data_IF_597696919617
#
_entry.id   IF_597696919617
#
_cell.length_a   1.000
_cell.length_b   1.000
_cell.length_c   1.000
_cell.angle_alpha   90.00
_cell.angle_beta   90.00
_cell.angle_gamma   90.00
#
_symmetry.space_group_name_H-M   'P 1'
#
loop_
_entity.id
_entity.type
_entity.pdbx_description
1 polymer ?
#
# COMPACT_ATOMS: atom_id res chain seq x y z
N UNK A 1 -1.67 -10.38 12.21
CA UNK A 1 -2.87 -9.10 13.12
C UNK A 1 -4.26 -9.46 12.37
N UNK A 2 -5.24 -9.79 13.47
CA UNK A 2 -6.53 -9.68 13.14
C UNK A 2 -7.43 -8.18 12.90
N UNK A 3 -8.52 -8.31 12.65
CA UNK A 3 -9.45 -7.34 13.02
C UNK A 3 -9.92 -7.86 14.72
N UNK A 4 -9.55 -5.96 15.14
CA UNK A 4 -9.83 -5.53 16.10
C UNK A 4 -10.86 -4.92 16.22
N UNK A 5 -12.09 -5.24 17.21
CA UNK A 5 -13.43 -4.40 17.33
C UNK A 5 -13.55 -3.65 18.93
N UNK A 6 -13.76 -2.47 19.07
CA UNK A 6 -13.95 -1.75 20.08
C UNK A 6 -15.27 -1.81 20.52
N UNK A 7 -16.37 -2.79 21.16
CA UNK A 7 -17.60 -3.01 21.61
C UNK A 7 -18.33 -1.52 22.05
N UNK A 8 -17.64 -0.66 22.38
CA UNK A 8 -17.80 0.35 23.31
C UNK A 8 -18.69 1.85 22.14
N UNK A 9 -17.29 1.79 21.19
CA UNK A 9 -17.21 2.76 20.39
C UNK A 9 -17.70 2.11 18.68
N UNK A 10 -18.14 0.77 18.51
CA UNK A 10 -18.73 0.07 17.50
C UNK A 10 -17.27 0.73 16.36
N UNK A 11 -15.94 0.95 16.81
CA UNK A 11 -15.11 1.35 15.67
C UNK A 11 -14.19 0.04 15.33
N UNK A 12 -13.96 -0.60 13.93
CA UNK A 12 -13.59 -1.63 13.43
C UNK A 12 -11.44 -0.73 13.28
N UNK A 13 -10.84 -1.43 13.26
CA UNK A 13 -9.50 -1.24 13.29
C UNK A 13 -9.05 -2.29 12.48
N UNK A 14 -8.41 -2.64 11.36
CA UNK A 14 -7.78 -3.15 10.90
C UNK A 14 -6.40 -3.78 10.14
N UNK A 15 -5.12 -4.07 10.29
CA UNK A 15 -4.03 -4.05 10.30
C UNK A 15 -3.01 -4.69 9.37
N UNK A 16 -1.92 -5.06 8.41
CA UNK A 16 -1.17 -5.78 8.11
C UNK A 16 -0.17 -5.83 8.24
N UNK A 17 0.90 -6.17 7.91
CA UNK A 17 2.28 -6.02 7.49
C UNK A 17 2.53 -6.82 6.96
N UNK A 18 3.33 -6.36 5.29
CA UNK A 18 3.81 -6.92 4.11
C UNK A 18 5.15 -6.59 4.01
N UNK A 19 5.86 -7.67 3.93
CA UNK A 19 7.18 -8.13 3.54
C UNK A 19 7.63 -8.44 2.16
N UNK A 20 8.31 -7.14 1.40
CA UNK A 20 8.79 -7.10 -0.11
C UNK A 20 8.33 -5.94 -0.28
N UNK A 21 10.19 -5.55 -1.45
CA UNK A 21 10.31 -4.44 -1.97
C UNK A 21 8.61 -3.62 -2.47
N UNK A 22 8.53 -2.98 -2.03
CA UNK A 22 7.25 -1.59 -2.38
C UNK A 22 7.60 -1.19 -4.28
N UNK A 23 6.62 -1.25 -4.55
CA UNK A 23 6.98 -0.95 -5.52
C UNK A 23 5.77 0.17 -6.39
N UNK A 24 5.68 1.42 -6.96
CA UNK A 24 5.25 2.93 -7.15
C UNK A 24 4.19 1.95 -8.61
N UNK A 25 2.89 2.67 -8.76
CA UNK A 25 2.10 2.56 -9.95
C UNK A 25 2.90 3.42 -10.90
N UNK A 26 3.34 2.87 -11.79
CA UNK A 26 4.62 3.56 -12.77
C UNK A 26 3.27 3.92 -13.65
N UNK A 27 3.69 4.85 -14.83
CA UNK A 27 2.88 5.13 -15.87
C UNK A 27 3.17 4.76 -16.79
N UNK A 28 1.92 4.49 -17.75
CA UNK A 28 2.24 3.61 -19.09
C UNK A 28 3.22 4.28 -20.24
N UNK A 29 3.93 3.60 -21.00
CA UNK A 29 4.54 4.04 -22.31
C UNK A 29 3.54 3.61 -23.43
N UNK A 30 3.39 4.46 -24.38
CA UNK A 30 3.03 4.67 -25.70
C UNK A 30 3.69 3.68 -26.78
N UNK A 31 3.76 3.31 -27.38
CA UNK A 31 4.56 2.92 -28.30
C UNK A 31 3.78 2.20 -29.78
N UNK A 32 4.67 2.32 -30.58
CA UNK A 32 3.88 2.00 -32.23
C UNK A 32 4.46 0.38 -32.37
N UNK A 33 3.71 -0.84 -32.12
CA UNK A 33 3.98 -2.29 -32.59
C UNK A 33 2.93 -2.66 -33.84
N UNK A 34 3.85 -3.23 -35.03
CA UNK A 34 3.38 -4.13 -36.03
C UNK A 34 1.79 -2.77 -36.51
N UNK A 35 1.96 -1.50 -36.35
CA UNK A 35 0.79 -0.49 -37.15
C UNK A 35 0.27 -0.46 -35.69
N UNK A 36 -0.21 -0.97 -34.84
CA UNK A 36 -1.09 -0.58 -33.47
C UNK A 36 -0.14 -0.19 -32.68
N UNK A 37 -0.93 0.83 -31.66
CA UNK A 37 -0.45 1.45 -30.78
C UNK A 37 -0.76 0.30 -29.49
N UNK A 38 0.40 0.20 -28.99
CA UNK A 38 0.43 -0.20 -27.75
C UNK A 38 0.71 0.60 -26.07
N UNK A 39 0.15 -0.23 -24.95
CA UNK A 39 0.40 0.65 -24.00
C UNK A 39 0.96 -0.37 -22.92
N UNK A 40 2.29 -0.02 -22.37
CA UNK A 40 2.73 -0.97 -21.42
C UNK A 40 3.18 -0.05 -20.15
N UNK A 41 2.96 -1.11 -19.20
CA UNK A 41 3.08 -0.20 -17.73
C UNK A 41 4.67 0.05 -17.23
N UNK A 42 5.07 1.01 -16.96
CA UNK A 42 6.67 1.87 -17.25
C UNK A 42 7.47 0.93 -16.07
N UNK A 43 6.50 0.81 -14.56
CA UNK A 43 7.49 0.47 -13.49
C UNK A 43 7.32 -1.42 -14.16
N UNK A 44 8.46 -1.67 -13.31
CA UNK A 44 8.65 -3.42 -13.26
C UNK A 44 8.17 -3.37 -12.26
N UNK A 45 7.52 -4.34 -11.68
CA UNK A 45 7.78 -4.96 -10.27
C UNK A 45 6.32 -4.36 -9.73
N UNK A 46 5.22 -3.77 -9.86
CA UNK A 46 3.96 -3.23 -9.35
C UNK A 46 3.52 -4.42 -9.49
N UNK A 47 2.89 -5.44 -10.61
CA UNK A 47 2.40 -6.89 -10.32
C UNK A 47 2.88 -7.57 -9.20
N UNK A 48 4.32 -7.86 -8.93
CA UNK A 48 4.95 -8.10 -7.29
C UNK A 48 4.42 -7.66 -6.36
N UNK A 49 4.64 -6.52 -6.58
CA UNK A 49 4.10 -5.75 -5.20
C UNK A 49 3.03 -6.10 -5.12
N UNK A 50 2.09 -6.03 -5.61
CA UNK A 50 0.60 -6.07 -5.52
C UNK A 50 0.09 -7.09 -5.26
N UNK A 51 0.44 -8.32 -5.80
CA UNK A 51 0.77 -9.84 -5.37
C UNK A 51 1.31 -10.02 -4.04
N UNK A 52 2.38 -9.30 -3.61
CA UNK A 52 2.40 -9.38 -2.28
C UNK A 52 1.93 -9.10 -1.32
N UNK A 53 0.76 -7.49 -1.72
CA UNK A 53 0.01 -6.72 -0.72
C UNK A 53 -1.26 -7.84 -0.53
N UNK A 54 -1.70 -7.96 -1.86
CA UNK A 54 -2.90 -8.87 -1.74
C UNK A 54 -3.05 -10.24 -1.12
N UNK A 55 -1.67 -11.07 -1.13
CA UNK A 55 -1.73 -12.50 -0.56
C UNK A 55 -1.55 -11.77 0.99
N UNK A 56 -1.09 -11.54 1.32
CA UNK A 56 -0.79 -10.81 3.22
C UNK A 56 -2.02 -10.14 3.67
N UNK A 57 -2.95 -9.53 2.49
CA UNK A 57 -4.30 -9.06 3.28
C UNK A 57 -5.35 -10.35 4.00
N UNK A 58 -5.17 -10.65 2.08
CA UNK A 58 -5.74 -11.90 2.52
C UNK A 58 -6.10 -13.29 3.72
N UNK A 59 -4.21 -13.38 4.01
CA UNK A 59 -4.47 -14.19 4.69
C UNK A 59 -5.04 -13.69 5.96
N UNK A 60 -5.32 -13.15 6.78
CA UNK A 60 -5.63 -11.93 7.48
C UNK A 60 -6.71 -11.47 7.45
N UNK A 61 -7.84 -11.26 6.84
CA UNK A 61 -8.70 -10.52 6.59
C UNK A 61 -9.50 -9.46 7.64
N UNK A 62 -10.16 -8.76 7.73
CA UNK A 62 -11.18 -7.98 8.70
C UNK A 62 -12.01 -8.76 8.29
N UNK A 63 -12.97 -9.12 9.41
CA UNK A 63 -14.45 -9.82 9.64
C UNK A 63 -15.26 -9.47 8.49
N UNK A 64 -15.77 -8.08 8.44
CA UNK A 64 -16.40 -7.33 7.40
C UNK A 64 -15.51 -6.25 6.64
N UNK A 65 -15.66 -6.51 5.20
CA UNK A 65 -15.08 -6.16 3.98
C UNK A 65 -16.05 -4.16 4.58
N UNK A 66 -14.15 -3.59 4.67
CA UNK A 66 -14.99 -1.97 4.48
C UNK A 66 -15.80 -1.06 4.17
N UNK A 67 -16.86 -0.71 3.91
CA UNK A 67 -17.92 -0.34 3.18
C UNK A 67 -18.60 1.12 3.87
N UNK A 68 -17.73 1.91 4.58
CA UNK A 68 -17.95 3.25 4.99
C UNK A 68 -16.35 4.31 5.10
N UNK A 69 -16.56 5.44 5.48
CA UNK A 69 -15.81 6.42 5.20
C UNK A 69 -14.74 5.81 6.44
N UNK A 70 -13.03 5.43 5.66
CA UNK A 70 -12.40 5.07 6.53
C UNK A 70 -10.79 5.84 6.56
N UNK A 71 -9.90 6.05 7.44
CA UNK A 71 -8.73 6.64 7.61
C UNK A 71 -7.66 5.18 7.43
N UNK A 72 -7.10 5.61 6.70
CA UNK A 72 -5.53 4.60 6.23
C UNK A 72 -4.68 5.34 6.77
N UNK A 73 -3.17 4.41 7.26
CA UNK A 73 -2.05 4.59 7.47
C UNK A 73 -1.45 3.99 6.74
N UNK A 74 -0.23 3.95 5.92
CA UNK A 74 0.73 3.79 5.47
C UNK A 74 2.21 4.19 5.50
N UNK A 75 3.03 2.84 6.10
CA UNK A 75 4.23 3.24 6.32
C UNK A 75 5.15 2.75 5.32
N UNK A 76 5.88 3.23 4.50
CA UNK A 76 6.59 2.45 3.37
C UNK A 76 7.91 2.10 3.69
N UNK A 77 8.58 1.03 3.84
CA UNK A 77 10.13 0.74 3.99
C UNK A 77 10.81 0.38 2.86
N UNK A 78 11.98 0.90 2.51
CA UNK A 78 12.10 1.17 1.42
C UNK A 78 14.00 0.64 1.67
N UNK A 79 14.42 -0.53 0.59
CA UNK A 79 15.76 -0.76 1.42
C UNK A 79 16.51 0.28 0.29
N UNK A 80 17.44 0.54 1.40
CA UNK A 80 18.29 1.37 1.27
C UNK A 80 19.84 1.07 0.85
N UNK A 81 20.77 1.54 -0.80
CA UNK A 81 21.27 1.20 -1.37
C UNK A 81 22.74 1.35 -0.33
N UNK A 82 23.63 0.29 -0.87
CA UNK A 82 25.12 1.13 0.03
C UNK A 82 25.75 2.51 0.00
N UNK A 83 25.56 2.63 -1.25
CA UNK A 83 25.74 4.42 -2.02
C UNK A 83 25.08 5.13 -1.53
N UNK A 84 23.82 4.80 -0.76
CA UNK A 84 22.59 5.96 -0.63
C UNK A 84 22.99 6.25 1.02
N UNK A 85 23.09 7.51 1.10
CA UNK A 85 23.34 8.15 2.19
C UNK A 85 22.53 8.79 3.53
N UNK A 86 21.70 9.18 2.91
CA UNK A 86 20.26 9.65 3.13
C UNK A 86 20.25 9.43 4.31
N UNK A 87 19.07 10.71 5.18
CA UNK A 87 18.56 10.00 6.69
C UNK A 87 17.42 9.13 6.10
N UNK A 88 16.40 10.01 4.95
CA UNK A 88 15.09 9.64 4.70
C UNK A 88 15.54 9.35 3.23
N UNK A 89 14.54 8.72 2.51
CA UNK A 89 14.54 7.95 1.27
C UNK A 89 13.44 9.14 0.63
N UNK A 90 14.43 10.36 -0.04
CA UNK A 90 13.97 11.66 -0.45
C UNK A 90 14.03 11.20 -1.93
N UNK A 91 14.42 9.89 -2.90
CA UNK A 91 14.32 9.88 -3.92
C UNK A 91 12.90 8.80 -4.69
N UNK A 92 12.88 8.57 -5.86
CA UNK A 92 12.34 7.80 -6.07
C UNK A 92 12.30 6.28 -5.35
N UNK A 93 11.02 5.55 -4.99
CA UNK A 93 9.87 5.77 -5.92
C UNK A 93 8.88 6.98 -5.52
N UNK A 94 7.95 7.37 -6.15
CA UNK A 94 6.92 8.59 -5.62
C UNK A 94 6.21 8.15 -4.38
N UNK A 95 6.11 8.87 -3.04
CA UNK A 95 5.34 8.52 -2.32
C UNK A 95 3.74 8.15 -3.22
N UNK A 96 3.24 8.92 -3.25
CA UNK A 96 1.60 9.16 -4.27
C UNK A 96 1.66 7.75 -4.72
N UNK A 97 3.07 7.61 -5.73
CA UNK A 97 2.64 6.14 -6.73
C UNK A 97 2.45 4.90 -5.46
N UNK A 98 3.32 4.91 -4.67
CA UNK A 98 3.18 3.72 -3.76
C UNK A 98 2.35 3.60 -2.75
N UNK A 99 1.84 4.77 -2.96
CA UNK A 99 0.44 4.66 -2.40
C UNK A 99 -1.03 4.34 -3.44
N UNK A 100 -0.41 4.73 -4.40
CA UNK A 100 -1.92 4.17 -4.95
C UNK A 100 -1.59 2.68 -5.68
N UNK A 101 -0.59 1.90 -5.89
CA UNK A 101 -0.44 0.86 -6.41
C UNK A 101 -1.04 -0.10 -5.07
N UNK A 102 -0.85 0.48 -3.65
CA UNK A 102 -1.06 -0.39 -2.40
C UNK A 102 -2.66 -0.74 -2.34
N UNK A 103 -3.00 0.56 -2.52
CA UNK A 103 -4.17 0.85 -2.05
C UNK A 103 -5.13 0.13 -3.14
N UNK A 104 -4.66 -0.26 -4.53
CA UNK A 104 -5.47 -0.86 -5.45
C UNK A 104 -5.17 -2.34 -5.32
N UNK A 105 -4.29 -2.72 -4.92
CA UNK A 105 -3.87 -4.08 -3.97
C UNK A 105 -5.17 -4.73 -2.83
N UNK A 106 -5.49 -3.13 -1.98
CA UNK A 106 -6.23 -3.71 -0.73
C UNK A 106 -7.46 -3.79 -1.54
N UNK A 107 -8.43 -2.84 -2.61
CA UNK A 107 -9.00 -3.02 -3.23
C UNK A 107 -9.63 -4.53 -3.78
N UNK A 108 -8.45 -4.88 -4.32
CA UNK A 108 -8.58 -6.49 -5.13
C UNK A 108 -8.84 -6.94 -4.55
N UNK A 109 -8.00 -7.24 -3.57
CA UNK A 109 -8.35 -8.14 -1.92
C UNK A 109 -9.21 -8.43 -1.22
N UNK A 110 -10.27 -7.03 -1.62
CA UNK A 110 -11.96 -6.81 -0.91
C UNK A 110 -11.39 -6.92 0.32
N UNK A 111 -10.17 -6.04 1.03
CA UNK A 111 -10.21 -5.26 2.22
C UNK A 111 -11.19 -4.17 2.32
N UNK A 112 -11.71 -3.30 1.03
CA UNK A 112 -12.28 -2.24 1.25
C UNK A 112 -12.99 -2.59 0.27
N UNK A 113 -14.69 -1.84 -0.06
CA UNK A 113 -15.40 -1.56 -1.13
C UNK A 113 -14.64 -0.80 -2.79
N UNK A 114 -14.08 -0.07 -1.91
CA UNK A 114 -13.43 0.79 -3.58
C UNK A 114 -12.74 1.83 -2.07
N UNK A 115 -11.60 2.65 -3.23
CA UNK A 115 -11.00 3.56 -2.74
C UNK A 115 -11.36 5.50 -2.29
N UNK A 116 -12.75 5.09 -3.09
CA UNK A 116 -13.44 6.12 -3.07
C UNK A 116 -13.59 6.59 -1.41
N UNK A 117 -14.26 5.22 -0.20
CA UNK A 117 -14.73 5.26 0.79
C UNK A 117 -13.12 6.14 1.52
N UNK A 118 -12.19 6.41 1.01
CA UNK A 118 -11.03 6.79 2.27
C UNK A 118 -10.77 8.59 2.16
N UNK A 119 -11.45 8.37 3.59
CA UNK A 119 -11.20 10.48 4.01
C UNK A 119 -10.33 10.69 4.38
N UNK A 120 -9.00 9.98 4.78
CA UNK A 120 -8.08 10.18 5.34
C UNK A 120 -6.47 9.27 5.04
N UNK A 121 -5.73 9.79 4.80
CA UNK A 121 -4.70 9.35 4.46
C UNK A 121 -3.39 9.61 5.34
N UNK A 122 -2.54 8.76 6.20
CA UNK A 122 -1.86 9.46 6.71
C UNK A 122 -0.62 8.22 6.01
N UNK A 123 0.55 8.84 5.05
CA UNK A 123 1.77 7.80 4.98
C UNK A 123 3.29 8.69 4.66
N UNK A 124 4.19 7.76 4.92
CA UNK A 124 5.25 7.90 4.98
C UNK A 124 6.39 6.89 4.53
N UNK A 125 6.96 7.70 4.21
CA UNK A 125 8.77 6.77 3.45
C UNK A 125 9.61 6.86 4.16
N UNK A 126 9.70 5.43 4.19
CA UNK A 126 11.32 5.44 5.20
C UNK A 126 12.14 4.05 5.08
N UNK A 127 13.22 4.35 5.64
CA UNK A 127 14.47 2.95 5.17
C UNK A 127 14.10 1.67 6.14
N UNK A 128 14.41 0.18 5.53
CA UNK A 128 13.62 -0.96 5.52
C UNK A 128 15.42 -1.09 7.37
N UNK A 129 15.85 -0.51 7.10
CA UNK A 129 16.72 -0.42 8.37
C UNK A 129 16.22 -0.03 9.74
N UNK A 130 15.19 0.91 9.64
CA UNK A 130 14.57 1.24 10.37
C UNK A 130 13.46 0.57 11.02
N UNK A 131 12.91 -0.58 10.18
CA UNK A 131 11.83 -1.06 10.76
C UNK A 131 12.58 -2.42 11.66
N UNK A 132 11.67 -3.00 12.66
CA UNK A 132 12.04 -3.64 13.78
C UNK A 132 12.46 -5.03 12.62
N UNK A 133 11.78 -5.50 12.02
CA UNK A 133 11.99 -6.57 10.43
C UNK A 133 13.27 -6.45 10.30
N UNK A 134 13.80 -5.09 10.13
CA UNK A 134 14.96 -4.51 8.99
C UNK A 134 14.53 -4.88 7.59
N UNK A 135 13.11 -5.49 7.10
CA UNK A 135 13.00 -6.16 5.79
C UNK A 135 11.85 -4.83 5.07
N UNK A 136 11.89 -4.53 3.58
CA UNK A 136 11.42 -3.36 3.42
C UNK A 136 10.03 -4.25 3.07
N UNK A 137 9.06 -3.10 2.96
CA UNK A 137 7.43 -3.49 3.08
C UNK A 137 6.90 -2.55 3.01
N UNK A 138 5.50 -2.50 3.72
CA UNK A 138 4.99 -1.83 4.12
C UNK A 138 4.07 -2.11 5.39
N UNK A 139 3.53 -1.29 6.11
CA UNK A 139 2.56 -1.52 7.35
C UNK A 139 1.66 -0.76 7.19
N UNK A 140 -0.01 -1.60 7.12
CA UNK A 140 -1.01 -0.88 6.92
C UNK A 140 -1.93 -0.82 7.55
N UNK A 141 -3.12 0.69 8.20
CA UNK A 141 -3.60 0.46 9.09
C UNK A 141 -4.85 0.96 8.20
N UNK A 142 -5.75 0.06 8.29
CA UNK A 142 -7.24 0.90 8.31
C UNK A 142 -8.49 0.79 8.63
N UNK A 143 -8.79 1.85 9.14
CA UNK A 143 -10.12 2.28 10.53
C UNK A 143 -11.14 3.34 10.26
N UNK A 144 -12.05 2.63 10.77
CA UNK A 144 -13.45 3.62 10.40
C UNK A 144 -12.87 5.01 10.74
N UNK A 145 -13.56 6.18 9.84
CA UNK A 145 -12.98 7.49 10.54
C UNK A 145 -14.66 8.01 10.90
N UNK A 146 -14.59 8.14 12.10
CA UNK A 146 -15.88 8.36 13.37
C UNK A 146 -15.20 9.32 13.55
N UNK A 147 -14.31 10.71 12.98
CA UNK A 147 -13.99 11.76 13.13
C UNK A 147 -15.19 12.54 12.66
N UNK A 148 -15.53 13.84 13.26
CA UNK A 148 -16.39 14.82 12.55
C UNK A 148 -15.82 15.77 11.66
#
# INVERSE_FOLDING_TARGET
MGTVENTELRTTIWSVNVEAEPNPQGSKNAFVKDGKAVLVEASKGVHTWRTAVTKAAKFQPPATQFNCPVWIVLEFYLTQAPSNRKDKPSQKPDLDKLIRSTLDALVQAGIMTDDQIITKISASKRWAKDRASGKPGVYVVVAEDTTD
#
